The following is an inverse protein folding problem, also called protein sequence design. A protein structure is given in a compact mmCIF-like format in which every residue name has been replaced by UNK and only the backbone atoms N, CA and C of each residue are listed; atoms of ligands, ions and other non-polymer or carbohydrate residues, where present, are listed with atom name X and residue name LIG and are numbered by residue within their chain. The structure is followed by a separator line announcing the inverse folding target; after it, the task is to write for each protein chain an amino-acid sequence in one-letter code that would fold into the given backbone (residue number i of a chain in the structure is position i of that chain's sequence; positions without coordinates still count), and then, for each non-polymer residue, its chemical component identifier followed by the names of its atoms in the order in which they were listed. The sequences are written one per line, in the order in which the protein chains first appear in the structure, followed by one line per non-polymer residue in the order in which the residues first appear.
data_IF_154829086856
#
_entry.id   IF_154829086856
#
_cell.length_a   1.000
_cell.length_b   1.000
_cell.length_c   1.000
_cell.angle_alpha   90.00
_cell.angle_beta   90.00
_cell.angle_gamma   90.00
#
_symmetry.space_group_name_H-M   'P 1'
#
loop_
_entity.id
_entity.type
_entity.pdbx_description
1 polymer ?
#
# COMPACT_ATOMS: atom_id res chain seq x y z
N UNK A 1 3.00 29.82 -5.82
CA UNK A 1 2.31 28.27 -5.58
C UNK A 1 2.66 27.84 -7.34
N UNK A 2 4.04 27.30 -7.60
CA UNK A 2 4.31 27.02 -9.17
C UNK A 2 3.73 25.47 -8.99
N UNK A 3 2.85 25.23 -9.60
CA UNK A 3 2.63 23.71 -10.32
C UNK A 3 3.66 23.36 -11.34
N UNK A 4 4.60 22.34 -10.72
CA UNK A 4 5.51 21.75 -11.43
C UNK A 4 4.98 20.33 -11.77
N UNK A 5 4.56 20.81 -13.47
CA UNK A 5 4.58 19.68 -14.15
C UNK A 5 5.49 18.45 -14.37
N UNK A 6 5.98 17.06 -13.58
CA UNK A 6 7.02 16.72 -14.09
C UNK A 6 6.75 15.60 -14.80
N UNK A 7 7.78 15.47 -16.20
CA UNK A 7 7.31 13.98 -17.24
C UNK A 7 8.70 13.27 -17.00
N UNK A 8 8.37 11.81 -17.04
CA UNK A 8 9.28 10.91 -16.95
C UNK A 8 8.86 10.14 -17.82
N UNK A 9 9.71 9.86 -18.85
CA UNK A 9 9.21 8.88 -20.01
C UNK A 9 10.31 7.45 -19.70
N UNK A 10 11.40 7.95 -18.97
CA UNK A 10 12.34 6.82 -18.83
C UNK A 10 11.54 5.85 -18.13
N UNK A 11 10.89 6.28 -17.10
CA UNK A 11 10.51 5.60 -15.63
C UNK A 11 9.35 5.92 -15.35
N UNK A 12 8.11 5.45 -16.23
CA UNK A 12 7.00 6.17 -16.18
C UNK A 12 6.41 5.01 -14.67
N UNK A 13 5.03 5.68 -13.92
CA UNK A 13 4.80 5.31 -12.79
C UNK A 13 3.77 4.19 -13.09
N UNK A 14 3.83 3.27 -13.04
CA UNK A 14 3.23 1.91 -13.12
C UNK A 14 1.93 1.55 -11.96
N UNK A 15 0.79 1.11 -12.27
CA UNK A 15 0.20 0.56 -10.81
C UNK A 15 -0.15 -0.98 -11.45
N UNK A 16 0.04 -1.81 -10.30
CA UNK A 16 0.04 -3.07 -10.27
C UNK A 16 -1.70 -3.76 -10.14
N UNK A 17 -2.14 -3.84 -10.95
CA UNK A 17 -3.48 -4.62 -10.88
C UNK A 17 -3.25 -5.66 -9.53
N UNK A 18 -3.67 -5.72 -8.31
CA UNK A 18 -3.53 -7.09 -7.23
C UNK A 18 -4.21 -8.05 -7.48
N UNK A 19 -5.54 -7.83 -8.18
CA UNK A 19 -6.24 -9.14 -8.98
C UNK A 19 -5.69 -10.31 -9.30
N UNK A 20 -5.23 -9.28 -10.47
CA UNK A 20 -4.94 -9.96 -11.82
C UNK A 20 -3.27 -10.88 -11.49
N UNK A 21 -2.75 -9.98 -10.35
CA UNK A 21 -1.42 -10.60 -9.53
C UNK A 21 -1.58 -11.75 -8.91
N UNK A 22 -2.23 -11.82 -7.83
CA UNK A 22 -2.49 -12.79 -7.37
C UNK A 22 -3.38 -13.94 -8.05
N UNK A 23 -4.10 -13.83 -8.69
CA UNK A 23 -4.92 -14.92 -9.48
C UNK A 23 -3.58 -15.59 -10.40
N UNK A 24 -2.27 -14.77 -11.29
CA UNK A 24 -1.53 -15.45 -11.91
C UNK A 24 -0.69 -16.06 -10.84
N UNK A 25 -0.30 -15.87 -9.87
CA UNK A 25 0.90 -16.09 -8.99
C UNK A 25 -0.31 -17.20 -8.36
N UNK A 26 -1.37 -17.41 -7.54
CA UNK A 26 -1.88 -18.87 -7.43
C UNK A 26 -1.93 -19.78 -8.21
N UNK A 27 -2.61 -19.20 -9.66
CA UNK A 27 -2.59 -20.64 -10.48
C UNK A 27 -1.03 -21.27 -10.46
N UNK A 28 -0.20 -20.51 -10.45
CA UNK A 28 1.02 -21.57 -10.99
C UNK A 28 1.62 -22.03 -9.35
N UNK A 29 1.01 -21.35 -8.17
CA UNK A 29 1.50 -21.79 -6.56
C UNK A 29 0.68 -23.11 -6.84
N UNK A 30 -0.83 -23.06 -7.09
CA UNK A 30 -1.85 -24.77 -6.83
C UNK A 30 -0.98 -25.86 -7.88
N UNK A 31 -0.62 -25.33 -9.12
CA UNK A 31 -0.30 -26.31 -10.03
C UNK A 31 0.87 -26.83 -9.20
N UNK A 32 1.87 -26.53 -8.45
CA UNK A 32 2.66 -27.44 -7.95
C UNK A 32 3.10 -28.11 -6.75
N UNK A 33 3.08 -29.50 -6.68
CA UNK A 33 2.82 -30.18 -5.70
C UNK A 33 3.81 -30.61 -4.54
N UNK A 34 4.75 -29.32 -4.75
CA UNK A 34 5.55 -29.48 -3.90
C UNK A 34 5.14 -28.26 -2.57
N UNK A 35 3.92 -27.39 -3.03
CA UNK A 35 2.76 -26.70 -2.32
C UNK A 35 1.78 -26.60 -1.72
N UNK A 36 1.98 -26.47 -0.27
CA UNK A 36 0.27 -26.78 -0.07
C UNK A 36 -0.03 -25.67 0.64
N UNK A 37 -1.33 -25.25 0.55
CA UNK A 37 -2.02 -23.98 1.20
C UNK A 37 -3.16 -24.51 2.50
N UNK A 38 -2.47 -23.69 3.68
CA UNK A 38 -3.23 -23.72 5.03
C UNK A 38 -4.06 -22.72 5.28
N UNK A 39 -5.35 -22.58 5.86
CA UNK A 39 -5.95 -21.39 6.51
C UNK A 39 -5.37 -21.19 7.90
N UNK A 40 -4.29 -21.72 8.52
CA UNK A 40 -4.61 -22.00 9.67
C UNK A 40 -3.02 -22.65 10.28
N UNK A 41 -2.59 -21.49 11.15
CA UNK A 41 -0.80 -22.11 11.78
C UNK A 41 -0.97 -23.63 12.29
N UNK A 42 -2.22 -23.43 12.86
CA UNK A 42 -2.62 -25.05 13.75
C UNK A 42 -2.24 -26.31 12.98
N UNK A 43 -2.47 -25.89 11.94
CA UNK A 43 -2.36 -26.96 10.70
C UNK A 43 -0.90 -27.36 10.28
N UNK A 44 -0.18 -26.75 10.47
CA UNK A 44 1.01 -26.88 10.18
C UNK A 44 1.97 -27.44 11.14
N UNK A 45 2.90 -28.34 10.84
CA UNK A 45 3.84 -29.23 11.72
C UNK A 45 5.33 -28.30 11.56
N UNK A 46 5.54 -27.15 12.38
CA UNK A 46 6.66 -26.37 12.45
C UNK A 46 7.46 -27.37 12.85
N UNK A 47 7.99 -28.03 13.16
CA UNK A 47 9.12 -28.42 14.33
C UNK A 47 10.47 -28.70 13.54
N UNK A 48 10.42 -28.77 12.68
CA UNK A 48 11.75 -29.29 11.59
C UNK A 48 11.48 -27.94 10.23
N UNK A 49 10.69 -26.95 10.57
CA UNK A 49 10.22 -26.02 9.39
C UNK A 49 11.33 -24.51 9.58
N UNK A 50 11.69 -23.91 8.40
CA UNK A 50 12.05 -22.59 8.73
C UNK A 50 10.64 -21.39 8.23
N UNK A 51 10.15 -20.88 9.01
CA UNK A 51 9.14 -19.61 9.12
C UNK A 51 9.23 -18.64 7.95
N UNK A 52 9.09 -18.23 7.24
CA UNK A 52 8.98 -16.78 6.57
C UNK A 52 7.35 -16.48 7.39
N UNK A 53 7.84 -15.09 7.74
CA UNK A 53 6.87 -14.38 8.65
C UNK A 53 6.29 -12.67 7.75
N UNK A 54 5.45 -12.46 7.40
CA UNK A 54 4.86 -11.45 6.89
C UNK A 54 4.47 -10.60 7.47
N UNK A 55 3.41 -11.00 8.59
CA UNK A 55 2.80 -10.13 9.03
C UNK A 55 3.64 -9.80 10.25
N UNK A 56 2.74 -8.25 10.29
CA UNK A 56 3.54 -6.90 10.64
C UNK A 56 2.65 -7.55 12.47
N UNK A 57 2.92 -7.39 13.85
CA UNK A 57 2.65 -7.25 15.17
C UNK A 57 3.39 -6.63 15.67
N UNK A 58 2.76 -5.52 16.28
CA UNK A 58 3.44 -4.60 16.99
C UNK A 58 2.24 -4.34 17.96
N UNK A 59 2.27 -3.84 19.65
CA UNK A 59 1.67 -3.21 20.26
C UNK A 59 1.57 -1.68 19.78
N UNK A 60 0.47 -0.98 19.35
CA UNK A 60 0.62 0.60 18.96
C UNK A 60 1.37 1.26 20.10
N UNK A 61 2.19 2.36 19.18
CA UNK A 61 2.62 3.39 20.26
C UNK A 61 2.66 4.87 19.61
N UNK A 62 2.40 5.59 20.54
CA UNK A 62 1.74 7.06 19.82
C UNK A 62 3.38 7.66 19.52
N UNK A 63 4.40 7.41 19.29
CA UNK A 63 5.60 7.66 18.80
C UNK A 63 5.49 7.11 17.39
N UNK A 64 4.83 5.87 17.24
CA UNK A 64 5.10 5.44 15.54
C UNK A 64 4.86 6.51 14.71
N UNK A 65 5.32 6.27 13.94
CA UNK A 65 4.53 6.42 12.01
C UNK A 65 4.10 5.78 11.57
N UNK A 66 2.72 6.27 11.17
CA UNK A 66 2.40 5.37 9.77
C UNK A 66 1.44 6.20 8.98
N UNK A 67 1.81 5.12 7.56
CA UNK A 67 1.00 5.64 6.38
C UNK A 67 -0.45 4.85 6.64
N UNK A 68 -1.51 5.52 7.08
CA UNK A 68 -2.77 5.42 6.86
C UNK A 68 -3.77 5.62 5.86
N UNK A 69 -4.60 5.10 5.27
CA UNK A 69 -5.19 5.64 3.86
C UNK A 69 -6.52 4.80 3.53
N UNK A 70 -7.24 4.99 3.22
CA UNK A 70 -8.48 4.44 2.29
C UNK A 70 -8.40 5.37 0.69
N UNK A 71 -8.59 4.25 -0.13
CA UNK A 71 -8.96 4.26 -1.62
C UNK A 71 -9.97 3.62 -1.63
N UNK A 72 -10.89 4.40 -3.02
CA UNK A 72 -11.87 4.05 -3.79
C UNK A 72 -11.56 3.79 -5.36
N UNK A 73 -12.17 3.21 -5.62
CA UNK A 73 -12.34 2.80 -7.23
C UNK A 73 -13.70 3.30 -7.62
N UNK A 74 -13.74 4.84 -8.32
CA UNK A 74 -14.64 4.92 -8.98
C UNK A 74 -14.76 4.98 -10.40
N UNK A 75 -16.16 4.76 -10.81
CA UNK A 75 -16.70 5.22 -12.69
C UNK A 75 -17.44 6.12 -12.87
N UNK A 76 -16.97 6.96 -13.65
CA UNK A 76 -17.88 7.84 -13.59
C UNK A 76 -18.79 7.88 -15.63
N UNK A 77 -20.30 8.48 -15.41
CA UNK A 77 -20.59 8.56 -16.62
C UNK A 77 -20.11 8.73 -17.97
N UNK A 78 -19.04 9.62 -17.93
CA UNK A 78 -18.46 10.54 -18.75
C UNK A 78 -16.84 10.06 -18.84
N UNK A 79 -15.86 10.69 -19.97
CA UNK A 79 -14.01 10.40 -19.64
C UNK A 79 -14.35 11.86 -19.15
N UNK A 80 -13.66 11.72 -18.28
CA UNK A 80 -13.07 12.43 -17.46
C UNK A 80 -11.71 13.22 -16.85
N UNK A 81 -11.00 11.80 -16.74
CA UNK A 81 -9.73 11.17 -16.15
C UNK A 81 -8.59 10.89 -17.82
N UNK A 82 -7.58 11.45 -17.92
CA UNK A 82 -6.66 10.89 -18.49
C UNK A 82 -5.47 10.13 -17.44
N UNK A 83 -5.24 8.94 -19.21
CA UNK A 83 -4.77 7.81 -18.31
C UNK A 83 -3.17 7.69 -18.10
N UNK A 84 -2.84 8.99 -18.89
CA UNK A 84 -1.41 9.11 -18.57
C UNK A 84 -1.01 10.26 -17.79
N UNK A 85 -1.97 11.08 -17.00
CA UNK A 85 -1.49 11.62 -15.70
C UNK A 85 -2.19 11.33 -14.56
N UNK A 86 -1.18 10.90 -13.42
CA UNK A 86 -1.43 10.62 -12.83
C UNK A 86 -1.09 11.77 -11.45
N UNK A 87 -2.08 12.12 -10.35
CA UNK A 87 -1.94 13.28 -9.17
C UNK A 87 -1.43 12.16 -8.50
N UNK A 88 0.24 12.39 -7.96
CA UNK A 88 0.86 11.63 -7.06
C UNK A 88 1.47 12.66 -6.01
N UNK A 89 0.41 12.78 -4.69
CA UNK A 89 1.05 13.25 -3.09
C UNK A 89 0.24 14.89 -3.67
N UNK A 90 -1.27 14.86 -4.09
CA UNK A 90 -1.67 16.14 -3.94
C UNK A 90 -2.02 16.76 -2.42
N UNK A 91 -1.30 17.94 -2.11
CA UNK A 91 -1.34 18.23 -0.77
C UNK A 91 -2.09 19.14 -1.28
N UNK A 92 -3.08 19.51 -1.89
CA UNK A 92 -4.37 20.56 -1.56
C UNK A 92 -5.29 20.34 -1.27
N UNK A 93 -5.11 19.81 -0.11
CA UNK A 93 -6.24 19.49 0.67
C UNK A 93 -6.20 19.86 2.33
N UNK A 94 -6.70 19.54 3.56
CA UNK A 94 -6.81 19.89 4.80
C UNK A 94 -5.83 19.09 5.29
N UNK A 95 -4.50 19.75 5.87
CA UNK A 95 -4.01 19.14 6.21
C UNK A 95 -4.02 18.84 7.98
N UNK A 96 -4.74 19.15 8.86
CA UNK A 96 -5.12 19.30 9.73
C UNK A 96 -3.96 19.25 11.10
N UNK A 97 -3.51 18.96 11.86
CA UNK A 97 -2.27 18.52 12.35
C UNK A 97 -0.93 17.59 11.87
N UNK A 98 -1.11 16.80 11.03
CA UNK A 98 0.19 15.86 10.33
C UNK A 98 -0.30 16.43 8.53
N UNK A 99 0.59 15.36 8.07
CA UNK A 99 0.87 15.16 6.68
C UNK A 99 -0.35 14.55 5.92
N UNK A 100 -0.94 15.21 4.98
CA UNK A 100 -2.04 14.80 4.70
C UNK A 100 -2.09 15.02 2.89
N UNK A 101 -2.25 13.72 2.08
CA UNK A 101 -2.76 13.92 0.22
C UNK A 101 -3.29 13.18 0.04
N UNK A 102 -3.56 13.45 -0.92
CA UNK A 102 -4.50 12.86 -2.31
C UNK A 102 -3.34 12.37 -3.11
N UNK A 103 -4.14 10.43 -3.52
CA UNK A 103 -3.19 10.19 -5.00
C UNK A 103 -4.98 9.92 -6.11
N UNK A 104 -4.53 10.53 -7.52
CA UNK A 104 -5.66 10.16 -8.42
C UNK A 104 -5.06 9.29 -9.61
N UNK A 105 -5.22 7.70 -9.36
CA UNK A 105 -4.40 6.91 -10.60
C UNK A 105 -5.83 6.53 -11.19
N UNK A 106 -5.78 6.87 -12.33
CA UNK A 106 -6.11 6.74 -13.38
C UNK A 106 -6.09 5.50 -14.44
N UNK A 107 -7.55 4.34 -14.43
CA UNK A 107 -7.20 3.16 -15.15
C UNK A 107 -7.78 3.28 -16.42
N UNK A 108 -8.51 4.33 -16.80
CA UNK A 108 -9.20 4.53 -17.97
C UNK A 108 -9.92 5.86 -17.84
N UNK A 109 -10.31 6.44 -18.82
CA UNK A 109 -10.70 7.79 -19.30
C UNK A 109 -12.16 7.75 -17.99
N UNK A 110 -12.74 6.86 -17.47
CA UNK A 110 -13.67 6.99 -16.81
C UNK A 110 -13.74 6.38 -15.64
N UNK A 111 -12.27 5.79 -14.99
CA UNK A 111 -12.22 4.89 -13.84
C UNK A 111 -10.77 5.63 -13.41
N UNK A 112 -10.88 5.65 -12.30
CA UNK A 112 -9.85 6.17 -11.48
C UNK A 112 -9.43 5.30 -9.80
N UNK A 113 -8.59 5.32 -9.23
CA UNK A 113 -8.48 5.04 -7.66
C UNK A 113 -8.35 6.08 -7.07
N UNK A 114 -8.95 6.86 -6.26
CA UNK A 114 -8.58 7.97 -5.15
C UNK A 114 -8.39 7.44 -4.35
N UNK A 115 -7.25 8.15 -3.43
CA UNK A 115 -7.04 7.74 -2.15
C UNK A 115 -6.25 9.19 -1.24
N UNK A 116 -7.31 8.98 -0.23
CA UNK A 116 -6.77 9.64 1.46
C UNK A 116 -5.69 8.65 1.79
N UNK A 117 -4.73 9.29 1.62
CA UNK A 117 -3.38 9.13 2.49
C UNK A 117 -2.93 10.20 3.67
N UNK A 118 -2.73 9.64 5.10
CA UNK A 118 -1.93 10.01 5.82
C UNK A 118 -0.78 9.84 6.62
N UNK A 119 0.30 10.50 7.29
CA UNK A 119 1.03 10.15 7.80
C UNK A 119 1.09 10.62 9.31
N UNK A 120 1.09 9.69 9.68
CA UNK A 120 0.67 10.01 11.47
C UNK A 120 0.52 9.10 12.38
N UNK A 121 0.14 8.82 13.74
CA UNK A 121 -0.15 7.99 14.57
C UNK A 121 -1.22 7.47 14.20
N UNK A 122 -1.31 5.88 14.69
CA UNK A 122 -2.80 5.37 14.50
C UNK A 122 -4.01 5.88 15.66
N UNK A 123 -3.67 6.53 16.13
CA UNK A 123 -4.16 6.21 17.85
C UNK A 123 -5.31 7.48 17.49
N UNK A 124 -4.74 8.72 16.31
CA UNK A 124 -5.89 10.00 16.21
C UNK A 124 -7.43 9.52 15.46
N UNK A 125 -8.29 9.24 16.07
CA UNK A 125 -9.54 8.62 15.56
C UNK A 125 -9.88 9.83 14.51
N UNK A 126 -9.32 11.22 15.17
CA UNK A 126 -10.38 12.23 14.35
C UNK A 126 -9.69 12.35 12.90
N UNK A 127 -8.60 12.20 12.33
CA UNK A 127 -8.16 11.95 11.24
C UNK A 127 -8.52 10.26 10.09
N UNK A 128 -9.67 9.70 10.82
CA UNK A 128 -10.26 8.58 9.86
C UNK A 128 -11.35 8.60 9.71
N UNK A 129 -12.58 9.87 9.12
CA UNK A 129 -13.38 10.13 8.57
C UNK A 129 -12.82 10.35 6.88
N UNK A 130 -12.45 9.04 6.32
CA UNK A 130 -12.07 9.03 4.90
C UNK A 130 -12.75 9.23 4.14
N UNK A 131 -14.02 8.54 4.43
CA UNK A 131 -15.45 8.57 3.27
C UNK A 131 -15.51 10.15 2.97
N UNK A 132 -15.90 10.65 4.19
CA UNK A 132 -15.87 12.44 4.37
C UNK A 132 -15.00 13.26 3.20
N UNK A 133 -13.89 12.68 3.80
CA UNK A 133 -12.62 12.92 2.92
C UNK A 133 -13.02 13.29 1.43
N UNK A 134 -12.57 11.28 1.10
CA UNK A 134 -13.07 11.44 -0.01
C UNK A 134 -14.26 11.97 -1.28
N UNK A 135 -14.74 11.99 -0.34
CA UNK A 135 -16.35 12.80 -0.93
C UNK A 135 -15.87 13.88 -1.16
N UNK A 136 -15.08 14.60 -0.34
CA UNK A 136 -14.96 16.33 -0.13
C UNK A 136 -13.83 16.71 -1.68
N UNK A 137 -13.12 15.45 -1.27
CA UNK A 137 -11.68 15.92 -2.55
C UNK A 137 -12.11 15.55 -4.14
N UNK A 138 -13.34 14.77 -4.17
CA UNK A 138 -13.95 13.93 -5.18
C UNK A 138 -14.74 15.32 -6.13
N UNK A 139 -15.47 15.83 -5.03
CA UNK A 139 -16.84 17.20 -5.42
C UNK A 139 -15.91 18.45 -5.59
N UNK A 140 -15.00 19.05 -4.50
CA UNK A 140 -14.47 19.95 -4.72
C UNK A 140 -13.20 20.25 -5.26
N UNK A 141 -12.59 19.19 -5.66
CA UNK A 141 -11.16 19.07 -5.85
C UNK A 141 -11.01 18.80 -7.39
N UNK A 142 -11.13 17.64 -7.69
CA UNK A 142 -12.00 16.94 -8.69
C UNK A 142 -13.16 17.25 -9.86
N UNK A 143 -14.20 18.39 -9.18
CA UNK A 143 -15.51 18.57 -9.41
C UNK A 143 -16.41 17.60 -10.25
N UNK A 144 -16.37 16.24 -9.58
CA UNK A 144 -17.24 15.15 -9.98
C UNK A 144 -18.33 14.77 -9.01
N UNK A 145 -19.39 14.79 -9.36
CA UNK A 145 -20.65 14.62 -8.67
C UNK A 145 -21.07 13.52 -8.49
N UNK A 146 -20.95 12.61 -9.98
CA UNK A 146 -21.90 11.32 -10.53
C UNK A 146 -20.86 10.43 -10.44
N UNK A 147 -20.76 9.59 -9.78
CA UNK A 147 -19.93 8.51 -9.67
C UNK A 147 -20.21 6.96 -8.86
N UNK A 148 -20.11 6.03 -9.57
CA UNK A 148 -20.14 4.58 -8.70
C UNK A 148 -18.85 4.02 -8.25
N UNK A 149 -18.98 3.62 -7.33
CA UNK A 149 -17.86 3.15 -6.20
C UNK A 149 -17.79 1.48 -6.93
N UNK A 150 -16.64 1.47 -7.21
CA UNK A 150 -16.66 -0.16 -7.64
C UNK A 150 -16.10 -0.87 -6.81
N UNK A 151 -14.99 -0.83 -6.12
CA UNK A 151 -14.09 -0.50 -4.58
C UNK A 151 -13.69 -0.31 -4.07
N UNK A 152 -13.40 -0.39 -2.42
CA UNK A 152 -12.81 0.22 -1.63
C UNK A 152 -11.71 -0.54 -0.90
N UNK A 153 -10.43 -0.36 -0.48
CA UNK A 153 -9.52 -0.47 -0.07
C UNK A 153 -9.04 0.97 0.99
N UNK A 154 -8.26 0.20 2.54
CA UNK A 154 -8.06 0.82 3.93
C UNK A 154 -6.96 -0.27 3.95
N UNK A 155 -5.65 0.41 4.98
CA UNK A 155 -4.53 0.08 5.21
C UNK A 155 -4.12 1.09 6.11
N UNK A 156 -3.10 0.50 6.21
CA UNK A 156 -1.84 1.19 7.15
C UNK A 156 -0.44 0.39 6.94
N UNK A 157 0.05 1.06 6.59
CA UNK A 157 1.80 1.17 6.34
C UNK A 157 2.83 1.39 7.87
N UNK A 158 3.55 0.42 8.10
CA UNK A 158 4.14 0.93 9.41
C UNK A 158 5.71 1.71 8.28
N UNK A 159 5.86 2.85 9.09
CA UNK A 159 6.81 3.54 8.89
C UNK A 159 8.28 4.01 9.59
N UNK A 160 8.45 2.75 10.50
CA UNK A 160 9.43 2.91 11.80
C UNK A 160 10.04 1.34 11.33
N UNK A 161 10.93 1.32 11.94
CA UNK A 161 12.31 -0.36 11.90
C UNK A 161 11.10 -1.42 12.74
N UNK A 162 11.02 -2.19 12.34
CA UNK A 162 10.19 -3.38 13.03
C UNK A 162 11.25 -4.01 14.30
N UNK A 163 10.73 -4.97 15.36
CA UNK A 163 11.51 -5.66 16.45
C UNK A 163 11.93 -6.84 15.56
N UNK A 164 12.88 -6.92 15.27
CA UNK A 164 13.80 -8.27 14.79
C UNK A 164 13.39 -9.59 16.00
N UNK A 165 12.51 -10.63 15.34
CA UNK A 165 12.45 -11.72 16.02
C UNK A 165 14.17 -12.12 16.96
N UNK A 166 14.54 -12.58 18.10
CA UNK A 166 15.33 -13.32 18.17
C UNK A 166 15.36 -14.85 17.95
N UNK A 167 14.54 -15.59 17.23
CA UNK A 167 14.04 -17.05 17.06
C UNK A 167 14.89 -17.02 15.65
N UNK A 168 15.74 -18.51 15.45
CA UNK A 168 16.57 -18.48 14.42
C UNK A 168 15.69 -19.07 13.65
N UNK A 169 14.26 -19.58 13.84
CA UNK A 169 13.48 -20.83 13.09
C UNK A 169 12.86 -19.42 12.53
N UNK A 170 12.57 -18.26 12.73
CA UNK A 170 11.48 -17.45 11.99
C UNK A 170 12.31 -16.32 10.99
N UNK A 171 12.14 -16.11 9.83
CA UNK A 171 12.40 -15.18 9.21
C UNK A 171 11.53 -14.11 9.11
N UNK A 172 11.89 -13.13 9.30
CA UNK A 172 10.51 -11.77 9.31
C UNK A 172 10.92 -11.39 7.93
N UNK A 173 9.91 -11.07 6.70
CA UNK A 173 9.96 -10.44 5.39
C UNK A 173 9.15 -9.63 4.87
N UNK A 174 8.97 -8.91 4.36
CA UNK A 174 8.13 -8.09 4.24
C UNK A 174 7.79 -6.86 5.22
N UNK A 175 7.10 -6.09 5.12
CA UNK A 175 6.51 -5.10 6.46
C UNK A 175 7.30 -5.53 7.23
N UNK A 176 7.20 -7.19 7.92
CA UNK A 176 7.36 -7.68 9.38
C UNK A 176 9.30 -7.70 9.54
N UNK A 177 9.69 -7.38 7.98
CA UNK A 177 10.91 -7.67 7.73
C UNK A 177 11.66 -6.43 7.43
N UNK A 178 11.15 -5.34 8.14
CA UNK A 178 11.67 -4.25 7.88
C UNK A 178 12.13 -3.75 6.56
N UNK A 179 11.11 -4.49 5.13
CA UNK A 179 11.31 -4.11 3.50
C UNK A 179 10.84 -2.97 3.51
N UNK A 180 9.72 -2.60 3.71
CA UNK A 180 8.77 -0.75 3.60
C UNK A 180 10.17 -0.48 4.08
N UNK A 181 10.21 0.86 2.76
CA UNK A 181 10.94 1.93 3.01
C UNK A 181 10.39 3.31 3.81
N UNK A 182 10.52 3.39 5.08
CA UNK A 182 10.55 4.15 5.88
C UNK A 182 9.96 5.16 5.66
N UNK A 183 10.80 6.52 4.24
CA UNK A 183 10.86 7.38 3.91
C UNK A 183 9.37 7.27 3.13
N UNK A 184 8.79 6.43 2.11
CA UNK A 184 8.05 6.34 0.93
C UNK A 184 7.09 5.41 1.38
N UNK A 185 6.82 4.20 2.13
CA UNK A 185 6.14 3.08 2.35
C UNK A 185 5.82 2.31 1.54
N UNK A 186 7.10 2.44 0.56
CA UNK A 186 7.04 1.86 -0.47
C UNK A 186 7.96 0.33 -0.28
N UNK A 187 7.45 -1.18 -0.75
CA UNK A 187 7.83 -2.31 -0.26
C UNK A 187 8.25 -3.26 -1.35
N UNK A 188 7.57 -3.06 -2.22
CA UNK A 188 7.98 -3.86 -4.09
C UNK A 188 9.00 -3.69 -4.52
N UNK A 189 9.54 -3.14 -4.55
CA UNK A 189 11.39 -3.02 -4.91
C UNK A 189 12.23 -3.96 -4.32
N UNK A 190 11.61 -3.66 -2.82
CA UNK A 190 12.76 -4.36 -1.91
C UNK A 190 12.55 -6.19 -1.82
N UNK A 191 11.29 -6.31 -1.61
CA UNK A 191 10.54 -7.91 -2.26
C UNK A 191 11.58 -8.27 -3.35
N UNK A 192 11.15 -7.91 -4.44
CA UNK A 192 11.16 -8.29 -5.79
C UNK A 192 13.45 -8.15 -6.13
N UNK A 193 13.63 -7.40 -4.85
CA UNK A 193 15.31 -7.47 -4.63
C UNK A 193 15.70 -9.09 -3.69
N UNK A 194 14.69 -8.97 -3.17
CA UNK A 194 15.28 -10.36 -2.16
C UNK A 194 16.06 -11.59 -2.95
N UNK A 195 15.69 -11.84 -3.94
CA UNK A 195 17.13 -12.40 -4.43
C UNK A 195 17.75 -12.36 -4.81
N UNK A 196 18.26 -11.11 -5.01
CA UNK A 196 19.27 -10.79 -5.41
C UNK A 196 20.34 -10.53 -4.12
N UNK A 197 19.49 -9.78 -2.99
CA UNK A 197 20.77 -9.41 -2.23
C UNK A 197 20.97 -10.71 -1.23
N UNK A 198 22.58 -11.37 -0.70
CA UNK A 198 22.96 -12.22 -0.40
C UNK A 198 22.59 -12.08 1.05
N UNK A 199 22.04 -12.97 2.28
CA UNK A 199 21.65 -12.41 3.63
C UNK A 199 22.91 -12.53 4.20
N UNK A 200 23.91 -12.22 3.79
CA UNK A 200 24.96 -11.59 4.30
C UNK A 200 25.33 -10.04 4.29
N UNK A 201 24.51 -9.43 3.82
CA UNK A 201 24.14 -7.84 3.78
C UNK A 201 23.38 -7.37 5.36
N UNK A 202 23.08 -8.07 6.00
CA UNK A 202 21.59 -8.14 6.91
C UNK A 202 22.50 -8.12 8.39
N UNK A 203 23.69 -8.16 8.88
CA UNK A 203 24.32 -8.51 9.78
C UNK A 203 25.14 -7.09 10.18
N UNK A 204 25.19 -5.64 9.54
CA UNK A 204 25.66 -4.68 9.57
C UNK A 204 24.65 -3.66 10.12
#
# INVERSE_FOLDING_TARGET
DSSNELTNKKFPYQSIDSGKFYKKINSKLSTNSNISFFRNLNEVNSENSIIFNSIFEKELDKSDLWQHFQGIEIETPKNIFDEEIINLMDFNCDQRKDVHFFYTLPFSKNKALIETTWLSDLEDQSLRDYDLQLENYIENNLGIKNYKINFTEKGAIPLFAPSLSNNNKIINIGSAGGMTRLSTGYTFLNLSLIHISEPTRRLV
#
